data_IF_628335626748
#
_entry.id   IF_628335626748
#
_cell.length_a   1.000
_cell.length_b   1.000
_cell.length_c   1.000
_cell.angle_alpha   90.00
_cell.angle_beta   90.00
_cell.angle_gamma   90.00
#
_symmetry.space_group_name_H-M   'P 1'
#
loop_
_entity.id
_entity.type
_entity.pdbx_description
1 polymer ?
#
# COMPACT_ATOMS: atom_id res chain seq x y z
N UNK A 1 6.86 -15.34 1.17
CA UNK A 1 6.94 -14.09 2.46
C UNK A 1 7.01 -13.21 1.35
N UNK A 2 8.03 -12.64 0.55
CA UNK A 2 8.43 -11.76 -0.37
C UNK A 2 7.51 -11.00 -0.87
N UNK A 3 6.13 -11.92 -1.48
CA UNK A 3 5.27 -11.54 -2.65
C UNK A 3 4.59 -10.57 -2.60
N UNK A 4 4.17 -10.80 -1.01
CA UNK A 4 2.82 -9.81 -0.93
C UNK A 4 3.29 -8.18 0.19
N UNK A 5 4.68 -8.43 0.92
CA UNK A 5 4.93 -6.97 1.82
C UNK A 5 5.51 -6.63 0.73
N UNK A 6 6.55 -6.64 -0.46
CA UNK A 6 7.08 -5.89 -1.50
C UNK A 6 6.21 -4.93 -1.59
N UNK A 7 4.60 -5.61 -2.23
CA UNK A 7 3.29 -4.54 -2.43
C UNK A 7 3.16 -3.58 -1.88
N UNK A 8 2.90 -3.58 -0.49
CA UNK A 8 2.38 -2.85 0.24
C UNK A 8 3.72 -1.85 0.73
N UNK A 9 5.37 -2.60 1.04
CA UNK A 9 6.48 -1.40 0.84
C UNK A 9 6.13 -0.42 -0.42
N UNK A 10 6.18 -1.19 -1.39
CA UNK A 10 5.97 0.25 -2.73
C UNK A 10 4.79 1.08 -2.45
N UNK A 11 3.42 0.44 -2.37
CA UNK A 11 2.50 1.25 -2.11
C UNK A 11 2.88 2.30 -1.18
N UNK A 12 3.25 1.92 0.46
CA UNK A 12 3.72 3.08 1.18
C UNK A 12 4.32 3.94 0.36
N UNK A 13 5.41 3.52 -0.30
CA UNK A 13 6.63 4.43 -0.65
C UNK A 13 5.89 5.63 -2.10
N UNK A 14 4.74 4.91 -2.24
CA UNK A 14 4.15 5.42 -3.80
C UNK A 14 3.13 6.52 -3.22
N UNK A 15 2.38 6.37 -2.14
CA UNK A 15 1.87 7.10 -1.09
C UNK A 15 2.21 8.48 -0.54
N UNK A 16 3.18 7.98 0.16
CA UNK A 16 3.31 9.04 1.02
C UNK A 16 4.89 9.19 1.22
N UNK A 17 5.71 8.75 0.46
CA UNK A 17 7.75 8.86 0.39
C UNK A 17 7.83 7.79 1.04
N UNK A 18 9.52 8.11 0.85
CA UNK A 18 10.59 6.89 1.04
C UNK A 18 11.16 6.69 2.33
N UNK A 19 11.09 5.48 2.59
CA UNK A 19 10.99 4.47 4.12
C UNK A 19 12.56 5.06 4.78
N UNK A 20 12.83 5.51 5.84
CA UNK A 20 13.82 6.47 6.09
C UNK A 20 15.01 5.08 7.30
N UNK A 21 13.61 4.64 7.89
CA UNK A 21 14.40 3.52 9.04
C UNK A 21 12.96 2.62 8.99
N UNK A 22 14.13 1.63 10.17
CA UNK A 22 12.59 0.17 10.10
C UNK A 22 12.69 0.19 12.00
N UNK A 23 12.00 1.20 12.28
CA UNK A 23 11.98 1.29 13.91
C UNK A 23 11.57 -0.09 14.55
N UNK A 24 11.06 -0.90 14.26
CA UNK A 24 10.48 -2.44 14.78
C UNK A 24 9.99 -3.51 13.86
N UNK A 25 10.29 -4.41 14.27
CA UNK A 25 9.42 -5.76 13.47
C UNK A 25 9.11 -6.32 14.43
N UNK A 26 8.49 -7.20 14.33
CA UNK A 26 7.90 -8.86 14.95
C UNK A 26 7.60 -9.85 13.95
N UNK A 27 8.58 -10.58 13.64
CA UNK A 27 8.04 -11.43 12.15
C UNK A 27 7.53 -12.98 12.65
N UNK A 28 7.76 -13.17 13.81
CA UNK A 28 7.78 -14.42 14.89
C UNK A 28 6.74 -15.26 14.73
N UNK A 29 5.12 -14.43 15.00
CA UNK A 29 3.89 -15.24 14.79
C UNK A 29 3.36 -15.16 13.61
N UNK A 30 2.06 -15.54 13.70
CA UNK A 30 1.28 -15.40 12.34
C UNK A 30 0.81 -14.33 12.28
N UNK A 31 0.60 -13.60 13.10
CA UNK A 31 0.71 -11.72 12.37
C UNK A 31 2.15 -11.16 12.86
N UNK A 32 2.22 -10.64 11.50
CA UNK A 32 3.58 -10.21 11.28
C UNK A 32 3.29 -8.60 11.78
N UNK A 33 4.38 -7.42 12.40
CA UNK A 33 3.89 -5.97 12.32
C UNK A 33 5.16 -5.58 12.02
N UNK A 34 5.41 -4.54 11.42
CA UNK A 34 6.11 -3.81 10.61
C UNK A 34 6.04 -2.19 11.20
N UNK A 35 7.22 -1.30 11.62
CA UNK A 35 6.82 0.29 12.29
C UNK A 35 8.15 0.59 11.49
N UNK A 36 7.72 1.70 10.15
CA UNK A 36 8.92 2.19 9.14
C UNK A 36 8.56 3.48 9.57
N UNK A 37 10.30 4.06 9.90
CA UNK A 37 10.47 5.61 10.43
C UNK A 37 10.08 6.21 8.69
N UNK A 38 9.37 7.37 8.56
CA UNK A 38 9.49 8.23 7.89
C UNK A 38 9.61 9.51 7.89
N UNK A 39 9.43 11.17 7.25
CA UNK A 39 9.92 12.17 7.27
C UNK A 39 8.88 12.91 8.17
N UNK A 40 8.78 13.06 9.54
CA UNK A 40 8.43 13.37 10.77
C UNK A 40 7.30 12.59 10.68
N UNK A 41 7.04 11.18 10.65
CA UNK A 41 5.83 10.36 10.61
C UNK A 41 6.42 9.08 11.01
N UNK A 42 5.14 7.99 11.58
CA UNK A 42 5.64 6.57 10.95
C UNK A 42 4.61 5.77 10.78
N UNK A 43 4.85 4.40 9.93
CA UNK A 43 4.28 4.00 9.18
C UNK A 43 3.83 2.18 9.88
N UNK A 44 2.88 2.17 10.45
CA UNK A 44 2.48 0.76 10.70
C UNK A 44 1.94 -0.61 9.21
N UNK A 45 2.87 -1.38 9.17
CA UNK A 45 2.17 -2.63 8.40
C UNK A 45 2.05 -3.34 9.31
N UNK A 46 0.82 -4.29 8.95
CA UNK A 46 0.18 -5.16 9.42
C UNK A 46 -0.06 -6.38 8.82
N UNK A 47 0.46 -7.81 8.91
CA UNK A 47 0.39 -8.79 8.18
C UNK A 47 -0.30 -9.76 8.66
N UNK A 48 -1.82 -10.71 9.21
CA UNK A 48 -2.08 -11.49 9.18
C UNK A 48 -2.36 -12.76 8.27
N UNK A 49 -1.96 -14.00 8.86
CA UNK A 49 -2.47 -15.24 8.29
C UNK A 49 -3.47 -15.90 8.40
N UNK A 50 -4.22 -15.92 7.55
CA UNK A 50 -6.25 -16.47 8.24
C UNK A 50 -5.77 -17.87 7.57
N UNK A 51 -6.47 -18.71 7.90
CA UNK A 51 -6.64 -20.53 7.42
C UNK A 51 -7.64 -20.69 6.71
N UNK A 52 -8.84 -19.13 6.21
CA UNK A 52 -9.82 -18.93 5.14
C UNK A 52 -9.20 -18.49 4.04
N UNK A 53 -10.03 -18.72 2.91
CA UNK A 53 -9.83 -18.09 1.69
C UNK A 53 -10.54 -17.11 1.77
N UNK A 54 -10.11 -15.64 2.92
CA UNK A 54 -10.54 -14.61 2.94
C UNK A 54 -9.29 -13.58 1.95
N UNK A 55 -9.46 -12.36 2.04
CA UNK A 55 -8.77 -11.32 1.47
C UNK A 55 -9.36 -10.08 2.20
N UNK A 56 -8.73 -9.67 2.99
CA UNK A 56 -8.62 -8.46 3.58
C UNK A 56 -7.31 -7.54 3.40
N UNK A 57 -7.49 -6.57 2.90
CA UNK A 57 -6.42 -5.40 2.67
C UNK A 57 -6.86 -4.00 2.96
N UNK A 58 -6.42 -2.96 4.38
CA UNK A 58 -6.91 -1.69 4.61
C UNK A 58 -6.15 -0.91 4.43
N UNK A 59 -6.23 0.15 3.46
CA UNK A 59 -5.13 1.45 4.02
C UNK A 59 -5.71 2.67 4.75
N UNK A 60 -5.21 2.92 5.65
CA UNK A 60 -5.69 4.44 6.68
C UNK A 60 -4.69 5.24 6.80
N UNK A 61 -5.00 6.02 6.74
CA UNK A 61 -3.47 7.91 6.49
C UNK A 61 -4.72 8.41 7.42
N UNK A 62 -3.81 9.14 8.49
CA UNK A 62 -4.55 10.19 9.23
C UNK A 62 -3.61 11.27 9.00
N UNK A 63 -4.21 12.35 8.60
CA UNK A 63 -4.36 13.76 8.86
C UNK A 63 -4.45 14.64 9.70
N UNK A 64 -3.81 15.84 9.94
CA UNK A 64 -4.62 16.96 11.17
C UNK A 64 -5.63 17.17 11.19
N UNK A 65 -6.58 17.40 10.07
CA UNK A 65 -8.28 17.62 9.76
C UNK A 65 -9.05 16.48 9.94
N UNK A 66 -8.41 15.14 9.56
CA UNK A 66 -8.85 14.36 8.95
C UNK A 66 -7.73 12.79 8.55
N UNK A 67 -9.14 12.03 8.06
CA UNK A 67 -8.17 10.53 7.60
C UNK A 67 -9.37 10.25 6.41
N UNK A 68 -7.81 9.27 5.41
CA UNK A 68 -8.47 8.26 4.26
C UNK A 68 -8.42 7.09 4.48
N UNK A 69 -9.56 6.07 4.56
CA UNK A 69 -9.35 5.13 4.52
C UNK A 69 -9.62 4.37 2.63
N UNK A 70 -9.20 3.10 3.14
CA UNK A 70 -9.33 2.39 1.21
C UNK A 70 -8.97 0.99 1.43
N UNK A 71 -10.54 0.22 1.00
CA UNK A 71 -10.23 -1.13 1.18
C UNK A 71 -10.22 -1.34 -0.10
N UNK A 72 -9.09 -1.50 -0.78
CA UNK A 72 -8.98 -2.99 -2.16
C UNK A 72 -9.60 -3.87 -2.07
N UNK A 73 -10.82 -4.20 -3.11
CA UNK A 73 -10.71 -5.61 -3.79
C UNK A 73 -9.63 -6.64 -3.91
N UNK A 74 -10.06 -8.49 -3.96
CA UNK A 74 -9.20 -8.84 -4.09
C UNK A 74 -8.52 -8.89 -5.18
N UNK A 75 -6.69 -8.57 -5.80
CA UNK A 75 -6.60 -8.50 -7.06
C UNK A 75 -7.32 -9.02 -7.89
N UNK A 76 -7.54 -10.23 -8.20
CA UNK A 76 -8.28 -11.01 -9.10
C UNK A 76 -9.62 -11.31 -9.16
N UNK A 77 -10.52 -10.16 -8.73
CA UNK A 77 -12.07 -9.75 -8.69
C UNK A 77 -11.78 -8.77 -10.32
N UNK A 78 -12.56 -8.76 -11.21
CA UNK A 78 -12.98 -8.02 -12.14
C UNK A 78 -13.78 -6.96 -11.77
N UNK A 79 -13.71 -5.71 -12.12
CA UNK A 79 -14.98 -4.41 -12.01
C UNK A 79 -15.46 -4.71 -10.62
N UNK A 80 -14.71 -4.56 -9.85
CA UNK A 80 -14.99 -4.58 -8.31
C UNK A 80 -13.93 -3.81 -8.03
N UNK A 81 -14.92 -2.19 -7.51
CA UNK A 81 -14.27 -1.23 -7.00
C UNK A 81 -13.71 -1.18 -5.60
N UNK A 82 -12.87 -0.36 -5.47
CA UNK A 82 -12.08 0.02 -4.16
C UNK A 82 -13.65 0.49 -3.14
N UNK A 83 -13.46 0.31 -2.22
CA UNK A 83 -14.28 1.18 -1.31
C UNK A 83 -13.42 2.22 -0.55
N UNK A 84 -13.97 3.31 -0.68
CA UNK A 84 -13.25 4.59 -0.22
C UNK A 84 -14.19 5.43 0.87
N UNK A 85 -13.66 5.71 2.04
CA UNK A 85 -13.84 6.71 2.99
C UNK A 85 -12.83 7.72 3.21
N UNK A 86 -13.59 8.86 3.08
CA UNK A 86 -12.57 10.24 2.97
C UNK A 86 -13.67 10.67 4.58
N UNK A 87 -12.89 11.77 5.80
CA UNK A 87 -13.71 12.34 6.95
C UNK A 87 -12.33 13.31 6.68
N UNK A 88 -13.32 14.11 7.05
CA UNK A 88 -12.62 15.60 7.02
C UNK A 88 -13.20 16.83 8.34
N UNK A 89 -12.63 16.83 9.34
CA UNK A 89 -12.69 18.10 9.96
C UNK A 89 -12.91 19.42 10.09
N UNK A 90 -13.82 20.31 10.94
CA UNK A 90 -13.77 21.96 10.39
C UNK A 90 -14.94 22.15 10.80
N UNK A 91 -15.56 23.26 10.62
CA UNK A 91 -16.63 23.86 11.07
C UNK A 91 -17.69 23.03 10.50
N UNK A 92 -17.97 22.13 9.87
CA UNK A 92 -18.69 21.52 8.84
C UNK A 92 -17.99 20.14 8.72
N UNK A 93 -18.37 18.82 9.84
CA UNK A 93 -17.77 17.74 10.10
C UNK A 93 -18.64 17.20 8.25
N UNK A 94 -17.85 16.89 7.28
CA UNK A 94 -17.70 15.60 5.89
C UNK A 94 -17.19 14.65 6.46
N UNK A 95 -18.13 13.39 5.85
CA UNK A 95 -18.09 11.88 5.64
C UNK A 95 -18.01 11.84 4.67
N UNK A 96 -17.45 11.73 3.52
CA UNK A 96 -17.77 11.46 2.11
C UNK A 96 -17.34 10.12 1.55
N UNK A 97 -18.26 9.26 0.82
CA UNK A 97 -17.74 8.11 0.56
C UNK A 97 -17.25 8.02 -1.20
N UNK A 98 -15.99 8.70 -1.96
CA UNK A 98 -16.02 8.46 -3.77
C UNK A 98 -16.26 6.74 -3.95
N UNK A 99 -17.14 7.00 -5.16
CA UNK A 99 -16.99 6.10 -5.83
C UNK A 99 -16.04 6.01 -6.72
N UNK A 100 -15.06 4.95 -6.21
CA UNK A 100 -14.06 4.08 -7.33
C UNK A 100 -14.65 3.88 -8.96
N UNK A 101 -13.49 3.67 -9.39
CA UNK A 101 -14.30 2.90 -11.25
C UNK A 101 -13.94 1.60 -10.74
N UNK A 102 -15.06 0.70 -11.99
CA UNK A 102 -15.45 -0.19 -12.33
C UNK A 102 -14.35 -0.79 -12.75
N UNK A 103 -12.95 -0.67 -12.48
CA UNK A 103 -12.34 -1.39 -13.34
C UNK A 103 -11.11 -2.64 -12.47
N UNK A 104 -10.60 -3.37 -13.54
CA UNK A 104 -9.43 -3.97 -13.09
C UNK A 104 -8.31 -3.78 -12.93
N UNK A 105 -7.13 -3.85 -11.74
CA UNK A 105 -6.04 -3.58 -11.65
C UNK A 105 -4.92 -3.94 -12.32
N UNK A 106 -5.29 -5.25 -12.84
CA UNK A 106 -4.39 -5.43 -14.04
C UNK A 106 -4.34 -4.95 -15.15
N UNK A 107 -5.57 -4.93 -16.06
CA UNK A 107 -5.91 -4.33 -16.89
C UNK A 107 -5.18 -2.93 -16.68
N UNK A 108 -5.64 -2.37 -16.16
CA UNK A 108 -4.66 -0.81 -16.11
C UNK A 108 -3.30 -0.55 -15.45
N UNK A 109 -2.79 -1.90 -15.41
CA UNK A 109 -1.24 -1.70 -15.41
C UNK A 109 -0.73 -2.19 -16.39
N UNK A 110 -1.19 -2.73 -17.20
CA UNK A 110 -1.16 -3.38 -18.47
C UNK A 110 -1.39 -2.10 -19.87
N UNK A 111 -1.93 -1.81 -19.40
CA UNK A 111 -2.93 -0.10 -20.18
C UNK A 111 -1.52 0.97 -19.90
N UNK A 112 -1.48 1.18 -18.70
CA UNK A 112 -0.32 2.24 -18.52
C UNK A 112 1.48 1.70 -18.63
N UNK A 113 1.09 0.37 -18.62
CA UNK A 113 2.29 -0.22 -19.06
C UNK A 113 3.04 -0.10 -20.86
N UNK A 114 1.91 -0.51 -21.77
CA UNK A 114 1.19 -0.49 -23.07
C UNK A 114 1.72 1.09 -23.64
N UNK A 115 0.70 2.71 -22.39
CA UNK A 115 1.03 4.13 -22.95
C UNK A 115 2.28 4.58 -22.53
N UNK A 116 2.93 3.75 -21.45
CA UNK A 116 4.70 4.12 -21.37
C UNK A 116 5.24 4.07 -22.62
N UNK A 117 5.39 2.67 -23.43
CA UNK A 117 6.03 2.20 -24.65
C UNK A 117 5.93 3.25 -25.83
N UNK A 118 4.47 3.41 -25.82
CA UNK A 118 3.77 4.42 -26.92
C UNK A 118 4.25 5.93 -27.33
N UNK A 119 4.39 6.00 -25.45
CA UNK A 119 4.54 7.80 -25.28
C UNK A 119 6.21 7.97 -24.95
N UNK A 120 6.80 6.81 -24.96
CA UNK A 120 8.53 6.85 -24.69
C UNK A 120 8.30 7.49 -23.24
N UNK A 121 7.82 6.87 -22.57
CA UNK A 121 7.90 7.63 -20.97
C UNK A 121 7.89 6.56 -20.02
N UNK A 122 8.87 6.99 -18.71
CA UNK A 122 9.23 5.66 -17.72
C UNK A 122 7.81 5.70 -17.00
N UNK A 123 7.32 4.10 -16.96
CA UNK A 123 6.42 3.82 -15.55
C UNK A 123 6.25 4.02 -14.28
N UNK A 124 5.76 4.31 -13.96
CA UNK A 124 5.38 4.62 -12.25
C UNK A 124 6.31 4.12 -11.40
N UNK A 125 6.56 2.54 -11.31
CA UNK A 125 7.00 1.68 -11.37
C UNK A 125 8.51 0.95 -11.75
N UNK A 126 9.38 1.56 -11.32
CA UNK A 126 10.39 1.22 -12.66
C UNK A 126 10.89 -0.04 -11.66
N UNK A 127 11.68 -0.66 -12.78
CA UNK A 127 12.78 -1.94 -12.20
C UNK A 127 13.85 -1.25 -10.79
N UNK A 128 14.03 0.00 -11.30
CA UNK A 128 15.00 0.27 -10.07
C UNK A 128 14.79 0.74 -9.07
N UNK A 129 13.13 1.59 -8.90
CA UNK A 129 12.64 1.50 -7.98
C UNK A 129 11.89 0.34 -6.94
N UNK A 130 11.69 -0.71 -7.96
CA UNK A 130 11.45 -1.98 -7.04
C UNK A 130 12.53 -2.62 -6.71
N UNK A 131 13.58 -2.42 -6.46
CA UNK A 131 15.26 -2.85 -6.14
C UNK A 131 15.21 -1.94 -4.09
N UNK A 132 14.93 -0.76 -4.25
CA UNK A 132 14.26 -0.65 -3.29
C UNK A 132 13.01 -0.69 -2.09
N UNK A 133 12.19 -1.36 -2.93
CA UNK A 133 11.35 -1.93 -2.10
C UNK A 133 11.76 -3.65 -1.78
N UNK A 134 13.14 -3.80 -2.33
CA UNK A 134 13.66 -5.46 -1.75
C UNK A 134 14.63 -5.01 -0.77
N UNK A 135 15.37 -4.13 -0.78
CA UNK A 135 16.28 -3.53 0.09
C UNK A 135 15.42 -3.68 1.26
N UNK A 136 14.45 -2.61 1.05
CA UNK A 136 13.69 -2.63 2.38
C UNK A 136 13.42 -3.76 3.07
N UNK A 137 12.78 -4.53 2.62
CA UNK A 137 12.38 -6.47 2.79
C UNK A 137 13.92 -6.84 3.58
N UNK A 138 14.50 -6.76 2.80
CA UNK A 138 16.20 -8.08 3.35
C UNK A 138 16.48 -7.10 4.51
N UNK A 139 16.54 -6.03 4.42
CA UNK A 139 16.87 -5.05 5.36
C UNK A 139 15.74 -5.62 7.30
N UNK A 140 14.79 -5.52 6.97
CA UNK A 140 13.74 -5.97 7.94
C UNK A 140 14.05 -7.59 8.61
N UNK A 141 14.70 -8.46 7.21
CA UNK A 141 15.05 -10.00 7.38
C UNK A 141 16.31 -9.61 8.72
N UNK A 142 17.16 -8.92 7.99
CA UNK A 142 18.17 -9.37 8.56
C UNK A 142 18.31 -8.38 10.04
N UNK A 143 17.86 -7.38 10.20
CA UNK A 143 17.85 -6.74 11.39
C UNK A 143 16.78 -7.52 12.48
N UNK A 144 15.65 -8.36 12.62
CA UNK A 144 14.86 -8.72 13.09
C UNK A 144 14.51 -10.28 13.35
N UNK A 145 15.15 -10.89 12.32
CA UNK A 145 15.06 -12.06 12.04
C UNK A 145 15.99 -13.33 12.34
#
# INVERSE_FOLDING_TARGET
MNNVYCHNVNLIRHLIGDIIDIKYADLSGPTKIMVFGMDGFDVTLEVGHLSSNFWDEEFKIYFEDGWIEIHPPPPLLKNTPAQISVYKAGKTQEHVQPQAAWEWAFKRADEHFIQCIIEDTPPRSTGADSIRDLEISDEVFRRFV
#
